data_IF_764363109143
#
_entry.id   IF_764363109143
#
_cell.length_a   1.000
_cell.length_b   1.000
_cell.length_c   1.000
_cell.angle_alpha   90.00
_cell.angle_beta   90.00
_cell.angle_gamma   90.00
#
_symmetry.space_group_name_H-M   'P 1'
#
loop_
_entity.id
_entity.type
_entity.pdbx_description
1 polymer ?
#
# COMPACT_ATOMS: atom_id res chain seq x y z
N UNK A 1 -30.10 33.28 37.62
CA UNK A 1 -31.15 32.83 36.56
C UNK A 1 -29.94 32.41 35.32
N UNK A 2 -29.65 31.14 34.96
CA UNK A 2 -28.96 31.02 33.89
C UNK A 2 -29.84 31.29 32.51
N UNK A 3 -29.73 32.10 31.40
CA UNK A 3 -30.37 31.81 30.32
C UNK A 3 -30.15 30.83 29.33
N UNK A 4 -30.82 29.34 29.58
CA UNK A 4 -30.56 28.75 28.44
C UNK A 4 -31.07 29.24 27.14
N UNK A 5 -29.48 29.40 26.36
CA UNK A 5 -29.70 30.15 25.11
C UNK A 5 -30.88 28.60 23.70
N UNK A 6 -31.64 28.52 23.65
CA UNK A 6 -31.88 27.54 22.76
C UNK A 6 -31.41 27.77 21.74
N UNK A 7 -30.94 27.57 20.77
CA UNK A 7 -29.77 27.58 19.80
C UNK A 7 -30.92 27.08 18.63
N UNK A 8 -31.56 28.06 18.29
CA UNK A 8 -32.78 27.78 16.84
C UNK A 8 -32.19 27.58 15.66
N UNK A 9 -31.29 26.93 15.28
CA UNK A 9 -30.95 26.57 13.95
C UNK A 9 -31.83 26.10 13.22
N UNK A 10 -31.94 26.72 11.73
CA UNK A 10 -32.37 25.53 10.88
C UNK A 10 -31.94 24.58 10.78
N UNK A 11 -32.22 23.06 10.08
CA UNK A 11 -31.75 22.37 9.80
C UNK A 11 -30.54 22.59 8.66
N UNK A 12 -30.68 22.93 7.78
CA UNK A 12 -29.18 23.56 7.42
C UNK A 12 -28.47 23.99 8.26
N UNK A 13 -28.54 24.63 9.11
CA UNK A 13 -27.16 25.00 10.42
C UNK A 13 -26.55 23.94 10.47
N UNK A 14 -27.29 23.24 11.62
CA UNK A 14 -26.91 21.78 11.78
C UNK A 14 -26.22 20.93 10.45
N UNK A 15 -26.72 21.26 9.60
CA UNK A 15 -26.06 20.40 8.52
C UNK A 15 -24.63 20.94 8.06
N UNK A 16 -24.75 22.36 7.91
CA UNK A 16 -23.15 22.90 8.11
C UNK A 16 -22.36 23.14 8.87
N UNK A 17 -23.07 22.59 10.16
CA UNK A 17 -21.80 22.84 11.46
C UNK A 17 -21.38 21.18 11.62
N UNK A 18 -22.15 19.90 10.61
CA UNK A 18 -21.68 18.93 11.38
C UNK A 18 -20.79 18.96 10.00
N UNK A 19 -20.98 19.17 9.09
CA UNK A 19 -20.33 19.17 7.71
C UNK A 19 -18.99 20.11 8.02
N UNK A 20 -18.62 20.93 9.07
CA UNK A 20 -17.69 21.67 8.87
C UNK A 20 -16.74 20.91 10.24
N UNK A 21 -17.45 20.65 10.99
CA UNK A 21 -16.70 19.52 12.09
C UNK A 21 -16.27 18.61 11.30
N UNK A 22 -16.58 18.01 10.62
CA UNK A 22 -16.59 16.05 9.61
C UNK A 22 -15.43 16.46 9.00
N UNK A 23 -15.29 17.60 8.16
CA UNK A 23 -14.76 17.86 6.99
C UNK A 23 -12.78 17.54 7.34
N UNK A 24 -12.98 18.10 8.50
CA UNK A 24 -11.01 18.04 8.89
C UNK A 24 -10.91 16.50 9.21
N UNK A 25 -11.71 15.48 9.40
CA UNK A 25 -11.55 14.36 9.82
C UNK A 25 -12.14 13.17 8.75
N UNK A 26 -12.46 13.58 7.64
CA UNK A 26 -12.69 12.87 6.22
C UNK A 26 -11.39 13.36 5.79
N UNK A 27 -10.80 14.65 5.30
CA UNK A 27 -9.31 14.67 4.72
C UNK A 27 -8.16 14.15 5.95
N UNK A 28 -8.32 14.09 7.07
CA UNK A 28 -7.41 13.08 7.99
C UNK A 28 -7.30 11.63 7.57
N UNK A 29 -8.74 11.19 7.10
CA UNK A 29 -8.57 9.79 6.43
C UNK A 29 -8.52 9.80 5.34
N UNK A 30 -8.48 10.41 4.30
CA UNK A 30 -7.88 10.29 2.88
C UNK A 30 -6.25 10.39 2.93
N UNK A 31 -5.94 11.06 3.61
CA UNK A 31 -4.48 11.52 4.42
C UNK A 31 -3.57 10.18 4.44
N UNK A 32 -4.36 9.38 5.60
CA UNK A 32 -4.03 8.55 6.18
C UNK A 32 -4.05 6.95 5.50
N UNK A 33 -5.27 7.24 4.12
CA UNK A 33 -5.72 6.13 3.28
C UNK A 33 -3.94 5.95 2.35
N UNK A 34 -4.04 7.66 1.94
CA UNK A 34 -2.65 7.57 0.86
C UNK A 34 -1.79 7.44 1.07
N UNK A 35 -1.56 7.39 2.27
CA UNK A 35 -0.18 7.41 3.53
C UNK A 35 -0.19 6.11 3.72
N UNK A 36 -1.17 5.29 3.94
CA UNK A 36 -0.98 3.47 4.48
C UNK A 36 -1.17 2.97 2.94
N UNK A 37 -1.69 3.89 1.89
CA UNK A 37 -1.51 2.93 0.13
C UNK A 37 0.24 3.28 0.13
N UNK A 38 0.91 4.38 0.56
CA UNK A 38 1.87 4.14 0.42
C UNK A 38 3.05 2.99 0.83
N UNK A 39 2.67 2.93 2.38
CA UNK A 39 3.61 2.60 3.51
C UNK A 39 3.69 1.04 3.50
N UNK A 40 2.68 0.08 3.14
CA UNK A 40 3.00 -1.34 3.69
C UNK A 40 2.10 -2.01 2.48
N UNK A 41 2.23 -2.07 1.19
CA UNK A 41 1.68 -2.94 0.25
C UNK A 41 2.72 -4.06 -0.07
N UNK A 42 3.35 -4.94 0.37
CA UNK A 42 3.94 -5.90 0.18
C UNK A 42 3.47 -6.52 -0.60
N UNK A 43 3.92 -6.60 -1.77
CA UNK A 43 3.50 -7.64 -3.50
C UNK A 43 3.56 -9.01 -2.59
N UNK A 44 2.64 -9.84 -3.45
CA UNK A 44 2.46 -11.51 -3.35
C UNK A 44 3.13 -11.89 -5.02
N UNK A 45 3.64 -13.10 -4.60
CA UNK A 45 3.89 -13.58 -6.69
C UNK A 45 3.02 -13.04 -7.30
N UNK A 46 1.35 -13.32 -6.88
CA UNK A 46 0.51 -12.62 -7.82
C UNK A 46 0.48 -11.01 -8.43
N UNK A 47 1.12 -10.66 -7.16
CA UNK A 47 1.34 -8.96 -8.01
C UNK A 47 2.60 -8.54 -8.91
N UNK A 48 3.54 -9.55 -8.42
CA UNK A 48 4.70 -9.49 -8.94
C UNK A 48 4.75 -10.08 -10.40
N UNK A 49 3.85 -11.34 -10.32
CA UNK A 49 3.61 -11.74 -12.12
C UNK A 49 2.84 -10.65 -12.53
N UNK A 50 1.71 -9.60 -11.88
CA UNK A 50 1.11 -9.05 -13.05
C UNK A 50 2.14 -7.99 -13.94
N UNK A 51 2.76 -7.21 -12.75
CA UNK A 51 3.51 -5.66 -12.77
C UNK A 51 4.53 -6.35 -13.91
N UNK A 52 5.67 -7.56 -13.65
CA UNK A 52 6.65 -8.20 -14.49
C UNK A 52 5.89 -8.74 -15.53
N UNK A 53 5.15 -9.13 -15.87
CA UNK A 53 4.26 -10.44 -16.84
C UNK A 53 5.27 -11.48 -16.79
N UNK A 54 6.24 -11.78 -16.29
CA UNK A 54 6.95 -13.01 -16.37
C UNK A 54 5.69 -13.69 -15.54
N UNK A 55 5.39 -15.18 -15.68
CA UNK A 55 4.80 -16.56 -15.15
C UNK A 55 5.52 -16.54 -13.74
N UNK A 56 4.49 -17.09 -12.75
CA UNK A 56 4.34 -17.61 -11.42
C UNK A 56 6.26 -18.56 -11.13
N UNK A 57 6.07 -19.23 -12.14
CA UNK A 57 7.59 -20.44 -12.05
C UNK A 57 8.46 -19.44 -12.18
N UNK A 58 8.65 -18.42 -12.91
CA UNK A 58 9.99 -17.42 -12.96
C UNK A 58 10.53 -16.88 -11.95
N UNK A 59 8.91 -15.85 -11.65
CA UNK A 59 9.10 -15.21 -10.06
C UNK A 59 9.60 -16.27 -9.03
N UNK A 60 9.34 -16.99 -8.70
CA UNK A 60 9.61 -18.21 -8.04
C UNK A 60 11.13 -18.81 -8.03
N UNK A 61 11.72 -19.03 -9.05
CA UNK A 61 12.83 -19.32 -9.64
C UNK A 61 13.54 -17.77 -9.27
N UNK A 62 13.28 -16.65 -9.39
CA UNK A 62 14.05 -15.62 -9.20
C UNK A 62 14.17 -15.63 -7.05
N UNK A 63 13.14 -15.86 -6.68
CA UNK A 63 13.32 -16.36 -5.33
C UNK A 63 14.49 -17.12 -5.11
N UNK A 64 13.98 -18.43 -5.10
CA UNK A 64 15.09 -19.72 -4.76
C UNK A 64 16.10 -20.56 -5.37
N UNK A 65 16.55 -20.03 -6.95
CA UNK A 65 17.40 -20.24 -7.47
C UNK A 65 18.26 -18.87 -8.00
N UNK A 66 17.79 -17.73 -7.87
CA UNK A 66 18.55 -16.73 -8.67
C UNK A 66 18.12 -16.66 -10.01
N UNK A 67 18.67 -15.21 -10.71
CA UNK A 67 18.95 -15.08 -11.81
C UNK A 67 20.15 -14.40 -12.50
N UNK A 68 20.99 -14.94 -13.63
CA UNK A 68 22.31 -13.67 -13.93
C UNK A 68 21.62 -12.53 -14.00
N UNK A 69 22.31 -11.51 -13.11
CA UNK A 69 22.74 -10.07 -14.17
C UNK A 69 22.98 -10.18 -15.63
N UNK A 70 22.61 -8.53 -16.11
CA UNK A 70 23.88 -8.37 -17.51
C UNK A 70 25.19 -8.58 -17.10
N UNK A 71 25.92 -8.59 -16.25
CA UNK A 71 27.05 -8.76 -15.71
C UNK A 71 26.99 -10.06 -15.52
N UNK A 72 26.39 -11.04 -15.36
CA UNK A 72 26.70 -12.61 -15.19
C UNK A 72 26.71 -12.76 -13.66
N UNK A 73 26.44 -11.86 -12.52
CA UNK A 73 26.42 -12.13 -11.15
C UNK A 73 24.86 -12.60 -11.05
N UNK A 74 25.06 -13.99 -10.33
CA UNK A 74 23.93 -14.30 -9.45
C UNK A 74 22.66 -13.70 -8.66
N UNK A 75 21.62 -13.11 -9.04
CA UNK A 75 21.18 -12.52 -8.25
C UNK A 75 19.41 -13.04 -7.77
N UNK A 76 19.22 -12.57 -6.41
CA UNK A 76 18.28 -12.93 -6.01
C UNK A 76 17.22 -12.31 -5.84
N UNK A 77 15.39 -12.09 -5.45
CA UNK A 77 14.36 -11.50 -5.31
C UNK A 77 14.65 -11.71 -3.56
N UNK A 78 14.60 -10.62 -3.02
CA UNK A 78 14.38 -10.91 -1.42
C UNK A 78 12.90 -10.89 -0.91
N UNK A 79 12.73 -11.36 -0.20
CA UNK A 79 11.55 -11.98 0.00
C UNK A 79 11.02 -12.49 2.09
N UNK A 80 10.18 -12.01 2.41
CA UNK A 80 9.73 -12.78 3.36
C UNK A 80 8.50 -13.55 3.41
N UNK A 81 9.12 -14.64 4.33
CA UNK A 81 8.07 -15.92 3.74
C UNK A 81 7.32 -15.43 5.54
N UNK A 82 5.66 -15.70 4.99
CA UNK A 82 5.00 -15.60 6.57
C UNK A 82 4.69 -17.27 6.20
N UNK A 83 4.39 -17.63 5.38
CA UNK A 83 4.12 -19.35 5.61
C UNK A 83 4.42 -19.89 4.72
N UNK A 84 4.72 -21.58 4.65
CA UNK A 84 5.37 -22.07 3.11
C UNK A 84 4.73 -21.35 2.73
N UNK A 85 5.13 -21.39 1.02
CA UNK A 85 4.56 -20.60 -0.34
C UNK A 85 3.85 -19.45 -0.30
N UNK A 86 3.86 -18.76 0.94
CA UNK A 86 3.38 -17.14 0.72
C UNK A 86 4.59 -16.24 1.04
N UNK A 87 5.08 -16.06 -0.20
CA UNK A 87 5.70 -14.86 -0.38
C UNK A 87 5.37 -13.84 -0.60
N UNK A 88 6.18 -12.73 0.61
CA UNK A 88 5.53 -11.30 0.26
C UNK A 88 7.03 -10.57 0.21
N UNK A 89 6.98 -9.98 -0.75
CA UNK A 89 8.17 -8.85 -1.84
C UNK A 89 7.81 -7.22 -1.59
N UNK A 90 9.30 -6.59 -0.97
CA UNK A 90 9.23 -5.17 -0.45
C UNK A 90 9.39 -4.26 -1.91
N UNK A 91 7.93 -3.66 -2.08
CA UNK A 91 8.25 -3.03 -2.89
C UNK A 91 9.65 -2.55 -3.72
N UNK A 92 10.07 -1.59 -2.83
CA UNK A 92 11.36 -1.49 -3.07
C UNK A 92 12.46 -2.33 -3.64
N UNK A 93 12.18 -3.78 -2.98
CA UNK A 93 13.07 -4.86 -3.62
C UNK A 93 13.32 -5.07 -4.46
N UNK A 94 11.65 -5.21 -4.82
CA UNK A 94 11.34 -5.96 -6.59
C UNK A 94 12.08 -4.68 -7.59
N UNK A 95 12.26 -3.26 -7.11
CA UNK A 95 12.50 -2.33 -8.43
C UNK A 95 14.17 -2.27 -7.96
N UNK A 96 14.59 -2.76 -7.18
CA UNK A 96 15.96 -2.51 -7.10
C UNK A 96 16.56 -4.10 -7.86
N UNK A 97 15.86 -5.37 -7.38
CA UNK A 97 15.99 -6.35 -8.30
C UNK A 97 15.72 -6.30 -10.19
N UNK A 98 14.88 -5.62 -10.70
CA UNK A 98 14.03 -5.07 -11.93
C UNK A 98 15.55 -4.49 -12.80
N UNK A 99 15.90 -3.29 -11.45
CA UNK A 99 17.07 -2.66 -11.91
C UNK A 99 18.21 -3.15 -12.34
N UNK A 100 18.05 -4.22 -12.03
CA UNK A 100 19.89 -5.34 -12.59
C UNK A 100 19.84 -5.91 -14.55
N UNK A 101 18.36 -5.78 -14.84
CA UNK A 101 17.91 -6.49 -16.23
C UNK A 101 17.84 -4.93 -17.10
#
# INVERSE_FOLDING_TARGET
MQVLTTYNGSDDDYVAMLERALKPFVERLRELEISAGSAKHLYTIKDVCERTGYGRSVVCRWIHKGTPDRKGKLIYLKHKEITKGDYRIQPADLDQFLSHF
#
